data_IF_212781580701
#
_entry.id   IF_212781580701
#
_cell.length_a   1.000
_cell.length_b   1.000
_cell.length_c   1.000
_cell.angle_alpha   90.00
_cell.angle_beta   90.00
_cell.angle_gamma   90.00
#
_symmetry.space_group_name_H-M   'P 1'
#
loop_
_entity.id
_entity.type
_entity.pdbx_description
1 polymer ?
#
# COMPACT_ATOMS: atom_id res chain seq x y z
N UNK A 1 9.19 20.77 12.45
CA UNK A 1 9.67 20.16 11.65
C UNK A 1 9.40 18.46 12.28
N UNK A 2 9.45 18.66 13.72
CA UNK A 2 9.14 17.33 13.98
C UNK A 2 7.53 16.50 14.21
N UNK A 3 6.90 17.13 14.05
CA UNK A 3 5.20 16.28 13.14
C UNK A 3 5.66 15.67 12.29
N UNK A 4 6.25 16.34 11.17
CA UNK A 4 6.39 16.00 9.94
C UNK A 4 7.10 14.74 9.81
N UNK A 5 8.32 14.97 10.86
CA UNK A 5 9.46 13.93 10.55
C UNK A 5 8.87 12.45 11.35
N UNK A 6 7.71 12.68 12.67
CA UNK A 6 6.98 11.90 13.14
C UNK A 6 6.22 10.90 12.50
N UNK A 7 5.82 11.82 11.61
CA UNK A 7 4.40 11.27 10.47
C UNK A 7 5.20 10.52 9.44
N UNK A 8 5.97 11.02 8.82
CA UNK A 8 7.27 10.16 7.91
C UNK A 8 7.47 8.61 8.30
N UNK A 9 7.99 9.22 9.85
CA UNK A 9 8.48 7.84 10.40
C UNK A 9 7.78 7.26 10.52
N UNK A 10 6.62 6.88 10.92
CA UNK A 10 5.53 6.12 10.88
C UNK A 10 4.25 5.71 9.94
N UNK A 11 4.85 6.56 8.14
CA UNK A 11 4.02 6.49 7.29
C UNK A 11 4.12 5.03 6.28
N UNK A 12 3.23 4.25 6.10
CA UNK A 12 3.69 3.44 5.00
C UNK A 12 3.20 3.83 3.64
N UNK A 13 3.61 2.99 2.62
CA UNK A 13 3.14 2.85 1.14
C UNK A 13 3.22 1.68 1.07
N UNK A 14 2.06 0.91 0.59
CA UNK A 14 1.92 -0.25 0.06
C UNK A 14 0.99 -0.12 -1.71
N UNK A 15 1.53 -0.78 -2.70
CA UNK A 15 0.93 -0.56 -3.94
C UNK A 15 1.34 -2.36 -4.48
N UNK A 16 0.16 -2.29 -4.98
CA UNK A 16 0.85 -3.44 -6.74
C UNK A 16 0.75 -3.03 -7.63
N UNK A 17 1.20 -3.36 -8.54
CA UNK A 17 1.52 -3.58 -10.17
C UNK A 17 1.47 -4.68 -10.68
N UNK A 18 0.80 -4.40 -12.65
CA UNK A 18 0.81 -5.67 -13.57
C UNK A 18 2.35 -6.25 -13.05
N UNK A 19 3.44 -5.87 -13.88
CA UNK A 19 4.66 -6.36 -13.67
C UNK A 19 5.81 -5.25 -12.92
N UNK A 20 6.88 -5.89 -13.21
CA UNK A 20 7.95 -4.81 -12.75
C UNK A 20 8.72 -3.98 -13.72
N UNK A 21 8.66 -4.64 -14.99
CA UNK A 21 9.26 -4.06 -16.26
C UNK A 21 9.55 -2.67 -16.38
N UNK A 22 8.63 -2.03 -16.04
CA UNK A 22 8.55 -0.51 -15.56
C UNK A 22 9.35 0.17 -14.88
N UNK A 23 8.93 -0.30 -13.29
CA UNK A 23 10.05 -0.17 -12.78
C UNK A 23 11.29 -0.12 -13.02
N UNK A 24 11.26 -1.34 -13.24
CA UNK A 24 12.96 -1.70 -13.67
C UNK A 24 13.82 -0.82 -14.52
N UNK A 25 12.78 -0.30 -15.70
CA UNK A 25 13.54 0.10 -16.70
C UNK A 25 13.67 1.54 -16.33
N UNK A 26 12.97 1.85 -15.13
CA UNK A 26 13.34 3.50 -14.66
C UNK A 26 13.97 3.85 -13.34
N UNK A 27 14.52 2.10 -13.10
CA UNK A 27 15.66 2.59 -11.96
C UNK A 27 15.27 2.41 -10.70
N UNK A 28 13.53 2.54 -10.67
CA UNK A 28 13.07 2.61 -9.66
C UNK A 28 12.83 1.27 -8.46
N UNK A 29 13.61 0.63 -8.96
CA UNK A 29 13.72 -0.55 -7.93
C UNK A 29 14.86 -1.70 -8.21
N UNK A 30 15.75 -2.32 -7.45
CA UNK A 30 17.11 -3.12 -7.17
C UNK A 30 17.12 -4.26 -8.55
N UNK A 31 17.95 -4.24 -8.97
CA UNK A 31 17.91 -5.68 -10.00
C UNK A 31 17.93 -7.26 -9.45
N UNK A 32 17.89 -7.24 -7.76
CA UNK A 32 17.38 -8.35 -7.34
C UNK A 32 15.73 -8.52 -7.24
N UNK A 33 14.75 -7.06 -7.57
CA UNK A 33 13.80 -6.87 -7.30
C UNK A 33 13.09 -7.19 -8.55
N UNK A 34 13.97 -6.67 -9.81
CA UNK A 34 13.44 -6.75 -11.33
C UNK A 34 13.57 -7.94 -11.79
N UNK A 35 14.38 -9.20 -11.09
CA UNK A 35 14.36 -10.55 -11.75
C UNK A 35 13.06 -11.25 -12.06
N UNK A 36 12.23 -10.67 -11.02
CA UNK A 36 10.69 -11.50 -10.47
C UNK A 36 9.56 -10.97 -12.00
N UNK A 37 10.01 -10.03 -13.12
CA UNK A 37 9.61 -9.59 -14.41
C UNK A 37 9.02 -10.61 -15.34
N UNK A 38 7.90 -10.83 -15.82
CA UNK A 38 8.10 -11.65 -17.09
C UNK A 38 7.01 -12.64 -16.85
N UNK A 39 6.75 -13.10 -15.73
CA UNK A 39 5.80 -14.28 -15.15
C UNK A 39 4.02 -14.08 -15.52
N UNK A 40 3.81 -14.79 -16.41
CA UNK A 40 2.15 -14.35 -16.55
C UNK A 40 1.30 -14.49 -15.83
N UNK A 41 0.68 -13.36 -15.57
CA UNK A 41 -0.18 -13.27 -14.34
C UNK A 41 -0.12 -13.46 -12.79
N UNK A 42 1.65 -13.31 -12.51
CA UNK A 42 1.94 -13.11 -11.01
C UNK A 42 2.10 -11.46 -10.93
N UNK A 43 1.29 -10.80 -9.56
CA UNK A 43 1.65 -9.54 -9.35
C UNK A 43 2.43 -9.45 -7.98
N UNK A 44 3.28 -8.30 -8.16
CA UNK A 44 4.24 -8.06 -6.85
C UNK A 44 3.01 -7.15 -6.15
N UNK A 45 3.28 -7.68 -4.97
CA UNK A 45 2.85 -6.78 -3.87
C UNK A 45 4.42 -5.91 -3.20
N UNK A 46 4.48 -4.20 -3.45
CA UNK A 46 5.13 -3.51 -3.15
C UNK A 46 5.01 -3.13 -1.51
N UNK A 47 6.37 -2.52 -0.87
CA UNK A 47 6.41 -1.60 0.13
C UNK A 47 7.69 -0.62 -0.84
N UNK A 48 7.55 0.89 -0.13
CA UNK A 48 8.07 1.81 -0.51
C UNK A 48 8.79 2.37 1.17
N UNK A 49 9.89 1.73 0.99
CA UNK A 49 10.85 2.09 2.38
C UNK A 49 11.88 3.12 2.15
N UNK A 50 12.95 3.15 3.53
CA UNK A 50 13.85 3.97 2.99
C UNK A 50 14.88 3.82 1.80
N UNK A 51 15.13 2.78 1.77
CA UNK A 51 16.28 2.55 1.22
C UNK A 51 15.54 2.64 -0.55
N UNK A 52 14.63 2.71 -1.02
CA UNK A 52 13.83 2.36 -2.25
C UNK A 52 12.35 1.48 -2.28
N UNK A 53 11.77 1.25 -3.57
CA UNK A 53 10.95 0.00 -3.30
C UNK A 53 11.64 -1.36 -3.40
N UNK A 54 10.72 -1.78 -2.46
CA UNK A 54 11.03 -3.49 -2.14
C UNK A 54 9.86 -4.16 -2.41
N UNK A 55 9.75 -5.64 -3.13
CA UNK A 55 8.87 -6.73 -3.14
C UNK A 55 8.44 -7.71 -1.76
N UNK A 56 7.47 -7.15 -0.82
CA UNK A 56 6.83 -7.96 -0.18
C UNK A 56 6.86 -9.57 -0.43
N UNK A 57 6.01 -9.74 -1.54
CA UNK A 57 5.45 -10.59 -2.00
C UNK A 57 4.69 -10.62 -3.41
N UNK A 58 5.22 -12.23 -4.00
CA UNK A 58 4.61 -12.16 -5.51
C UNK A 58 3.28 -13.19 -5.58
N UNK A 59 2.36 -12.85 -5.83
CA UNK A 59 0.96 -13.68 -5.95
C UNK A 59 0.44 -13.91 -7.36
N UNK A 60 -0.74 -14.76 -7.78
CA UNK A 60 -1.44 -14.82 -8.52
C UNK A 60 -2.30 -14.33 -8.96
N UNK A 61 -3.12 -13.21 -9.94
CA UNK A 61 -4.24 -12.95 -9.90
C UNK A 61 -4.25 -11.56 -9.11
N UNK A 62 -5.01 -10.49 -9.85
CA UNK A 62 -5.38 -9.32 -9.40
C UNK A 62 -6.33 -9.25 -7.83
N UNK A 63 -7.37 -9.86 -8.04
CA UNK A 63 -8.39 -10.42 -6.62
C UNK A 63 -7.14 -10.90 -5.69
N UNK A 64 -6.24 -11.00 -5.65
CA UNK A 64 -5.67 -12.00 -4.86
C UNK A 64 -4.27 -10.72 -4.52
N UNK A 65 -3.83 -9.92 -5.09
CA UNK A 65 -3.08 -8.88 -5.04
C UNK A 65 -3.28 -8.22 -4.42
N UNK A 66 -5.06 -7.81 -4.29
CA UNK A 66 -5.68 -6.70 -3.56
C UNK A 66 -5.94 -7.02 -2.81
N UNK A 67 -6.30 -8.52 -1.92
CA UNK A 67 -6.14 -8.94 -1.14
C UNK A 67 -5.26 -8.84 0.37
N UNK A 68 -4.15 -8.83 -0.61
CA UNK A 68 -2.59 -8.95 0.07
C UNK A 68 -2.51 -7.60 0.23
N UNK A 69 -2.59 -6.79 -0.58
CA UNK A 69 -2.05 -5.25 -0.41
C UNK A 69 -3.24 -4.50 1.20
N UNK A 70 -4.34 -5.23 1.21
CA UNK A 70 -5.39 -4.81 2.18
C UNK A 70 -5.04 -5.37 3.43
N UNK A 71 -4.43 -6.48 3.11
CA UNK A 71 -3.72 -7.30 4.28
C UNK A 71 -2.50 -6.67 4.89
N UNK A 72 -1.24 -6.03 4.30
CA UNK A 72 -0.17 -5.11 4.61
C UNK A 72 -0.71 -3.58 5.44
N UNK A 73 -1.93 -3.09 4.82
CA UNK A 73 -2.18 -2.06 5.46
C UNK A 73 -2.96 -2.43 6.71
N UNK A 74 -3.73 -3.47 6.93
CA UNK A 74 -4.06 -3.70 8.34
C UNK A 74 -3.28 -4.03 9.53
N UNK A 75 -2.04 -4.90 8.53
CA UNK A 75 -0.77 -5.11 9.91
C UNK A 75 -0.47 -3.96 10.21
N UNK A 76 -0.27 -2.67 9.05
CA UNK A 76 0.54 -1.45 10.29
C UNK A 76 -0.52 -0.46 10.83
N UNK A 77 -1.63 -0.63 9.92
CA UNK A 77 -2.67 0.31 11.23
C UNK A 77 -2.85 -0.04 12.43
N UNK A 78 -2.56 -1.46 12.61
CA UNK A 78 -2.57 -2.07 13.74
C UNK A 78 -3.94 -2.71 14.22
N UNK A 79 -4.79 -2.91 15.16
CA UNK A 79 -5.85 -2.86 15.75
C UNK A 79 -6.02 -4.22 16.76
N UNK A 80 -7.24 -4.15 17.88
CA UNK A 80 -7.37 -4.81 19.17
C UNK A 80 -7.27 -6.39 18.89
N UNK A 81 -7.97 -6.86 17.48
CA UNK A 81 -8.14 -8.03 17.10
C UNK A 81 -6.97 -8.96 16.27
N UNK A 82 -5.88 -7.92 16.21
CA UNK A 82 -4.75 -8.58 15.48
C UNK A 82 -3.72 -9.08 16.94
N UNK A 83 -3.29 -10.74 16.43
CA UNK A 83 -2.17 -11.63 17.32
C UNK A 83 -1.05 -10.98 16.61
N UNK A 84 0.00 -10.52 18.00
CA UNK A 84 1.19 -10.47 17.67
C UNK A 84 1.42 -9.18 18.92
N UNK A 85 3.25 -8.74 18.71
CA UNK A 85 3.28 -7.62 19.31
C UNK A 85 2.94 -6.16 18.86
N UNK A 86 2.27 -5.77 19.64
CA UNK A 86 1.19 -4.85 19.27
C UNK A 86 1.78 -3.38 19.02
N UNK A 87 1.08 -2.50 17.65
CA UNK A 87 1.35 -1.36 17.85
C UNK A 87 0.13 -0.94 18.64
N UNK A 88 -0.26 0.02 19.51
CA UNK A 88 -1.39 0.61 19.93
C UNK A 88 -2.24 0.82 19.08
N UNK A 89 -3.69 0.55 19.12
CA UNK A 89 -4.79 0.97 17.58
C UNK A 89 -4.59 2.92 17.82
N UNK A 90 -3.61 3.64 17.93
CA UNK A 90 -3.15 4.73 17.06
C UNK A 90 -3.85 5.37 16.11
N UNK A 91 -4.92 6.37 15.80
CA UNK A 91 -5.16 6.88 15.13
C UNK A 91 -4.77 6.96 13.76
N UNK A 92 -5.23 6.29 12.76
CA UNK A 92 -4.68 6.70 10.91
C UNK A 92 -5.02 6.96 10.60
N UNK A 93 -4.77 6.91 9.57
CA UNK A 93 -5.19 8.14 7.75
C UNK A 93 -4.87 7.13 6.91
N UNK A 94 -5.80 6.99 6.22
CA UNK A 94 -5.39 6.07 5.02
C UNK A 94 -5.73 7.02 3.53
N UNK A 95 -4.89 6.73 2.80
CA UNK A 95 -4.95 7.20 1.17
C UNK A 95 -5.09 5.88 0.14
N UNK A 96 -5.87 5.68 -0.43
CA UNK A 96 -6.51 4.89 -1.56
C UNK A 96 -5.75 5.89 -2.93
N UNK A 97 -4.96 4.90 -3.76
CA UNK A 97 -4.69 5.07 -5.23
C UNK A 97 -4.83 4.34 -5.99
N UNK A 98 -5.24 4.85 -7.58
CA UNK A 98 -5.50 3.70 -8.52
C UNK A 98 -5.97 4.73 -9.58
N UNK A 99 -6.12 4.22 -11.03
CA UNK A 99 -6.11 4.91 -11.91
C UNK A 99 -7.64 4.33 -12.74
N UNK A 100 -8.29 3.39 -12.09
CA UNK A 100 -9.61 2.04 -12.47
C UNK A 100 -10.33 2.70 -11.10
N UNK A 101 -11.40 3.44 -11.54
CA UNK A 101 -12.32 3.79 -10.52
C UNK A 101 -13.14 2.49 -9.84
N UNK A 102 -13.45 1.56 -10.82
CA UNK A 102 -14.73 -0.08 -9.97
C UNK A 102 -13.32 -0.36 -9.35
N UNK A 103 -11.99 -0.32 -9.99
CA UNK A 103 -10.63 -1.48 -8.81
C UNK A 103 -10.45 -0.58 -7.86
N UNK A 104 -10.46 0.96 -7.42
CA UNK A 104 -10.77 1.77 -6.29
C UNK A 104 -11.52 0.90 -5.39
N UNK A 105 -13.33 1.19 -6.15
CA UNK A 105 -14.80 0.78 -5.27
C UNK A 105 -13.67 -0.39 -4.57
N UNK A 106 -13.88 -1.44 -5.05
CA UNK A 106 -13.17 -2.51 -4.93
C UNK A 106 -12.02 -2.82 -3.62
N UNK A 107 -11.18 -1.79 -3.73
CA UNK A 107 -9.99 -1.65 -2.84
C UNK A 107 -10.74 -1.16 -1.30
N UNK A 108 -11.53 -0.29 -1.74
CA UNK A 108 -12.12 0.89 -0.86
C UNK A 108 -12.71 -0.02 0.20
N UNK A 109 -14.10 -0.90 0.16
CA UNK A 109 -15.14 -1.27 0.37
C UNK A 109 -14.14 -2.66 1.09
N UNK A 110 -13.46 -3.59 0.28
CA UNK A 110 -12.74 -4.53 1.35
C UNK A 110 -11.58 -3.88 2.18
N UNK A 111 -11.06 -2.50 2.34
CA UNK A 111 -10.05 -2.17 3.19
C UNK A 111 -10.92 -1.66 4.58
N UNK A 112 -12.06 -0.96 4.09
CA UNK A 112 -13.23 -0.70 5.53
C UNK A 112 -13.14 -2.22 6.39
N UNK A 113 -13.86 -2.90 4.98
CA UNK A 113 -14.26 -4.06 6.19
C UNK A 113 -12.95 -4.52 6.58
N UNK A 114 -11.75 -5.03 6.48
CA UNK A 114 -11.13 -5.27 6.71
C UNK A 114 -10.39 -4.73 7.97
N UNK A 115 -10.25 -3.17 8.38
CA UNK A 115 -9.92 -2.32 9.14
C UNK A 115 -10.87 -2.37 10.61
N UNK A 116 -12.27 -2.77 9.95
CA UNK A 116 -13.51 -2.52 10.95
C UNK A 116 -12.82 -4.19 11.85
N UNK A 117 -13.07 -5.25 10.87
CA UNK A 117 -12.97 -6.88 11.53
C UNK A 117 -11.50 -6.77 12.25
N UNK A 118 -10.47 -5.59 11.90
CA UNK A 118 -9.41 -5.69 13.11
C UNK A 118 -9.37 -4.80 14.29
N UNK A 119 -10.30 -4.04 14.02
CA UNK A 119 -10.99 -3.19 15.03
C UNK A 119 -9.65 -1.52 15.25
N UNK A 120 -8.91 -1.25 14.10
CA UNK A 120 -8.29 -0.26 13.47
C UNK A 120 -9.06 1.13 13.88
N UNK A 121 -8.30 2.06 14.40
CA UNK A 121 -8.90 3.39 14.59
C UNK A 121 -8.15 4.32 13.59
N UNK A 122 -9.75 4.26 12.74
CA UNK A 122 -9.46 4.82 10.93
C UNK A 122 -9.91 6.20 11.52
N UNK A 123 -9.39 7.32 11.48
CA UNK A 123 -10.11 8.41 11.29
C UNK A 123 -10.34 9.15 10.05
N UNK A 124 -9.86 8.82 8.96
CA UNK A 124 -9.93 9.71 7.85
C UNK A 124 -9.08 8.49 6.96
N UNK A 125 -10.13 8.59 5.57
CA UNK A 125 -10.26 7.93 4.02
C UNK A 125 -10.16 8.39 2.88
N UNK A 126 -8.84 8.38 2.09
CA UNK A 126 -9.45 9.34 0.94
C UNK A 126 -8.80 8.60 -0.50
N UNK A 127 -9.33 8.90 -0.97
CA UNK A 127 -9.52 8.37 -2.63
C UNK A 127 -8.75 8.83 -3.78
N UNK A 128 -7.56 8.76 -4.47
CA UNK A 128 -6.81 9.89 -5.57
C UNK A 128 -6.62 9.02 -6.18
N UNK A 129 -6.41 9.96 -7.45
CA UNK A 129 -6.15 9.02 -8.74
C UNK A 129 -4.29 9.40 -8.56
N UNK A 130 -3.80 8.42 -9.07
CA UNK A 130 -2.45 8.01 -9.43
C UNK A 130 -2.35 9.24 -10.32
N UNK A 131 -1.18 10.02 -10.02
CA UNK A 131 -0.41 11.75 -10.89
C UNK A 131 -0.07 10.56 -11.73
N UNK A 132 0.42 11.91 -12.75
CA UNK A 132 1.18 11.43 -13.66
C UNK A 132 2.70 11.09 -13.90
N UNK A 133 3.27 11.38 -12.91
CA UNK A 133 4.42 11.53 -12.94
C UNK A 133 4.80 10.29 -12.49
N UNK A 134 4.10 9.59 -11.22
CA UNK A 134 3.99 8.28 -10.74
C UNK A 134 3.45 7.22 -11.14
N UNK A 135 2.33 7.21 -12.65
CA UNK A 135 1.75 6.56 -13.75
C UNK A 135 2.78 6.35 -14.29
N UNK A 136 3.90 7.14 -14.89
CA UNK A 136 4.81 6.34 -15.74
C UNK A 136 5.60 5.58 -15.30
N UNK A 137 6.17 5.23 -14.07
CA UNK A 137 6.56 4.30 -13.19
C UNK A 137 6.03 2.90 -12.78
N UNK A 138 4.64 3.20 -12.68
CA UNK A 138 3.97 2.16 -12.01
C UNK A 138 3.09 1.41 -13.00
N UNK A 139 2.96 2.58 -14.05
CA UNK A 139 1.94 1.54 -14.70
C UNK A 139 0.35 1.59 -14.85
N UNK A 140 -0.45 1.37 -15.70
CA UNK A 140 -1.58 1.11 -15.22
C UNK A 140 -2.15 -0.35 -14.94
N UNK A 141 -3.48 0.50 -13.98
CA UNK A 141 -3.91 -0.89 -13.24
C UNK A 141 -3.08 -1.02 -11.69
N UNK A 142 -2.38 0.05 -11.52
CA UNK A 142 -1.69 0.08 -10.46
C UNK A 142 -2.44 0.47 -9.08
N UNK A 143 -2.56 -0.10 -7.84
CA UNK A 143 -3.36 0.34 -6.32
C UNK A 143 -2.78 0.17 -5.82
N UNK A 144 -2.42 1.33 -4.55
CA UNK A 144 -1.73 1.61 -3.82
C UNK A 144 -2.89 1.96 -2.48
N UNK A 145 -2.21 1.62 -1.39
CA UNK A 145 -2.65 2.44 0.21
C UNK A 145 -1.53 2.93 0.98
N UNK A 146 -1.32 4.09 1.09
CA UNK A 146 -0.72 4.79 2.48
C UNK A 146 -1.39 4.57 3.51
N UNK A 147 -0.86 4.19 4.47
CA UNK A 147 -1.16 4.64 6.02
C UNK A 147 -0.25 5.34 6.76
N UNK A 148 -0.95 6.32 7.01
CA UNK A 148 -0.44 7.81 8.10
C UNK A 148 -0.84 7.71 9.44
N UNK A 149 0.10 7.89 10.48
CA UNK A 149 -0.56 8.13 11.81
C UNK A 149 -1.61 9.62 11.80
N UNK A 150 -2.37 9.46 12.64
CA UNK A 150 -2.81 10.79 12.74
C UNK A 150 -2.60 11.33 13.99
N UNK A 151 -1.73 12.87 13.56
CA UNK A 151 -1.19 13.69 14.62
C UNK A 151 -1.60 15.05 15.06
N UNK A 152 -3.34 14.91 14.33
CA UNK A 152 -4.08 16.27 14.85
C UNK A 152 -4.13 16.28 16.22
N UNK A 153 -4.02 15.31 17.12
CA UNK A 153 -4.23 15.83 18.42
C UNK A 153 -3.22 15.96 19.54
N UNK A 154 -1.53 15.67 19.11
CA UNK A 154 -0.79 15.54 19.13
C UNK A 154 -0.06 17.09 19.59
#
# INVERSE_FOLDING_TARGET
AAIAQASTARSFQFFVVDDLGRLARSGRIDRTTARLDGVLGIRPVLALTRDGIRTLETVRGAARARRHLIAQAVRVAGGTALSGPRHPADPVRLVLQGDDADMLGLLETGLRQAMEEAGANVTEVLTLPVDEATSTHVGPGALGIAVAPDLRNL
#
